data_IF_373855127541
#
_entry.id   IF_373855127541
#
_cell.length_a   1.000
_cell.length_b   1.000
_cell.length_c   1.000
_cell.angle_alpha   90.00
_cell.angle_beta   90.00
_cell.angle_gamma   90.00
#
_symmetry.space_group_name_H-M   'P 1'
#
loop_
_entity.id
_entity.type
_entity.pdbx_description
1 polymer ?
#
# COMPACT_ATOMS: atom_id res chain seq x y z
N UNK A 1 21.87 12.32 7.02
CA UNK A 1 20.98 12.59 7.09
C UNK A 1 20.30 13.70 6.80
N UNK A 2 21.14 14.93 6.01
CA UNK A 2 20.83 15.98 6.00
C UNK A 2 20.19 15.97 4.78
N UNK A 3 20.22 15.04 3.55
CA UNK A 3 20.54 14.99 2.07
C UNK A 3 19.00 14.34 1.90
N UNK A 4 18.83 13.36 2.74
CA UNK A 4 17.58 12.76 3.02
C UNK A 4 16.32 13.33 3.44
N UNK A 5 16.57 14.19 4.77
CA UNK A 5 15.38 15.71 4.76
C UNK A 5 15.29 16.76 3.61
N UNK A 6 16.52 16.73 3.06
CA UNK A 6 16.28 17.60 1.84
C UNK A 6 15.69 17.28 0.87
N UNK A 7 15.66 16.02 0.24
CA UNK A 7 14.93 15.03 -0.85
C UNK A 7 13.53 14.81 -0.25
N UNK A 8 12.87 15.12 0.89
CA UNK A 8 12.02 14.51 1.32
C UNK A 8 11.34 15.78 1.30
N UNK A 9 11.45 16.70 1.95
CA UNK A 9 11.10 18.44 1.60
C UNK A 9 11.21 18.89 -0.12
N UNK A 10 12.53 18.63 -0.54
CA UNK A 10 12.14 18.85 -2.21
C UNK A 10 10.19 18.39 -2.90
N UNK A 11 10.47 16.41 -2.64
CA UNK A 11 9.24 16.44 -3.43
C UNK A 11 7.65 16.64 -2.53
N UNK A 12 7.95 17.06 -1.39
CA UNK A 12 6.35 17.96 -0.65
C UNK A 12 6.25 18.60 -1.39
N UNK A 13 7.32 20.04 -1.64
CA UNK A 13 7.22 21.37 -2.16
C UNK A 13 6.57 21.17 -3.54
N UNK A 14 7.26 20.15 -4.79
CA UNK A 14 6.95 20.01 -5.89
C UNK A 14 5.10 19.14 -5.61
N UNK A 15 5.02 18.76 -5.13
CA UNK A 15 3.68 17.65 -5.04
C UNK A 15 2.31 18.95 -4.67
N UNK A 16 3.16 20.01 -3.76
CA UNK A 16 2.18 21.10 -3.11
C UNK A 16 1.89 22.15 -4.32
N UNK A 17 3.42 22.14 -4.73
CA UNK A 17 3.11 23.26 -6.15
C UNK A 17 1.77 22.74 -7.28
N UNK A 18 2.37 21.44 -7.55
CA UNK A 18 1.20 20.91 -8.77
C UNK A 18 0.18 21.18 -8.15
N UNK A 19 -0.17 20.41 -7.17
CA UNK A 19 -1.59 20.64 -6.34
C UNK A 19 -2.44 21.74 -6.58
N UNK A 20 -1.94 22.80 -6.42
CA UNK A 20 -2.05 24.78 -6.27
C UNK A 20 -2.20 24.72 -8.04
N UNK A 21 -1.15 24.58 -9.20
CA UNK A 21 -1.00 24.52 -10.29
C UNK A 21 -2.63 24.07 -10.90
N UNK A 22 -2.69 22.53 -11.08
CA UNK A 22 -3.74 21.87 -11.06
C UNK A 22 -4.99 22.79 -10.80
N UNK A 23 -5.59 22.73 -9.27
CA UNK A 23 -6.11 23.55 -9.24
C UNK A 23 -6.84 25.47 -9.58
N UNK A 24 -5.81 25.48 -9.76
CA UNK A 24 -6.11 26.67 -10.13
C UNK A 24 -6.69 27.27 -11.74
N UNK A 25 -5.94 25.91 -12.55
CA UNK A 25 -6.24 25.55 -13.93
C UNK A 25 -7.78 25.28 -14.28
N UNK A 26 -7.99 24.41 -13.02
CA UNK A 26 -9.30 23.56 -12.84
C UNK A 26 -10.64 24.45 -12.66
N UNK A 27 -10.29 25.81 -11.92
CA UNK A 27 -10.93 26.69 -11.51
C UNK A 27 -11.03 27.92 -12.45
N UNK A 28 -10.10 28.32 -13.02
CA UNK A 28 -10.18 28.89 -14.20
C UNK A 28 -11.29 28.25 -15.36
N UNK A 29 -10.75 27.15 -15.58
CA UNK A 29 -12.08 26.71 -16.20
C UNK A 29 -13.10 26.08 -16.20
N UNK A 30 -13.27 25.88 -14.93
CA UNK A 30 -14.67 25.64 -14.23
C UNK A 30 -15.12 27.16 -14.58
N UNK A 31 -14.43 28.41 -14.07
CA UNK A 31 -15.26 29.43 -13.61
C UNK A 31 -16.04 29.85 -15.54
N UNK A 32 -14.50 29.45 -16.39
CA UNK A 32 -15.11 29.73 -17.99
C UNK A 32 -16.17 29.08 -18.46
N UNK A 33 -16.65 28.18 -17.99
CA UNK A 33 -17.30 26.95 -19.03
C UNK A 33 -19.02 26.69 -18.08
N UNK A 34 -18.90 27.19 -16.87
CA UNK A 34 -20.16 27.52 -16.01
C UNK A 34 -20.87 29.06 -15.84
N UNK A 35 -19.62 29.63 -16.30
CA UNK A 35 -20.63 31.36 -16.51
C UNK A 35 -21.30 31.59 -14.94
N UNK A 36 -19.87 31.20 -13.59
CA UNK A 36 -20.95 31.09 -12.73
C UNK A 36 -20.94 32.88 -11.79
N UNK A 37 -20.58 34.15 -13.43
CA UNK A 37 -21.38 35.57 -12.51
C UNK A 37 -22.91 35.58 -12.96
N UNK A 38 -23.35 34.95 -13.28
CA UNK A 38 -24.74 34.68 -13.89
C UNK A 38 -25.57 33.89 -12.39
N UNK A 39 -25.15 32.96 -12.08
CA UNK A 39 -25.89 32.60 -10.54
C UNK A 39 -26.40 32.78 -9.89
N UNK A 40 -27.59 32.51 -9.00
CA UNK A 40 -27.71 32.90 -7.91
C UNK A 40 -26.77 32.03 -6.63
N UNK A 41 -26.97 32.13 -5.66
CA UNK A 41 -26.41 31.78 -4.93
C UNK A 41 -26.38 30.41 -4.24
N UNK A 42 -28.27 29.68 -4.62
CA UNK A 42 -28.75 28.51 -4.86
C UNK A 42 -27.97 27.49 -5.60
N UNK A 43 -27.65 27.71 -6.94
CA UNK A 43 -27.49 27.62 -7.86
C UNK A 43 -25.61 27.27 -7.98
N UNK A 44 -24.96 28.64 -7.36
CA UNK A 44 -23.76 28.55 -7.12
C UNK A 44 -23.85 27.17 -6.14
N UNK A 45 -24.03 27.27 -4.88
CA UNK A 45 -24.06 26.16 -3.81
C UNK A 45 -24.06 24.75 -4.72
N UNK A 46 -25.29 24.50 -5.58
CA UNK A 46 -25.59 23.38 -5.88
C UNK A 46 -24.74 22.87 -6.97
N UNK A 47 -23.95 23.88 -7.59
CA UNK A 47 -23.18 23.89 -9.07
C UNK A 47 -21.39 23.48 -8.36
N UNK A 48 -21.03 23.56 -6.74
CA UNK A 48 -19.91 23.54 -6.16
C UNK A 48 -20.48 21.96 -5.63
N UNK A 49 -21.33 21.50 -5.30
CA UNK A 49 -21.50 19.87 -5.18
C UNK A 49 -21.06 19.52 -6.02
N UNK A 50 -21.90 19.47 -7.47
CA UNK A 50 -21.84 18.61 -8.70
C UNK A 50 -20.35 18.74 -8.90
N UNK A 51 -19.45 20.42 -8.73
CA UNK A 51 -18.41 20.10 -9.42
C UNK A 51 -17.02 19.21 -8.07
N UNK A 52 -17.68 18.89 -7.07
CA UNK A 52 -16.65 18.37 -6.10
C UNK A 52 -16.88 16.75 -6.50
N UNK A 53 -18.12 16.57 -6.41
CA UNK A 53 -18.64 15.11 -7.04
C UNK A 53 -17.91 14.50 -8.50
N UNK A 54 -17.62 15.65 -9.08
CA UNK A 54 -17.26 14.97 -10.37
C UNK A 54 -15.70 15.18 -10.37
N UNK A 55 -14.87 16.03 -9.52
CA UNK A 55 -13.16 16.34 -9.51
C UNK A 55 -13.18 14.61 -8.97
N UNK A 56 -13.64 14.38 -7.61
CA UNK A 56 -13.80 13.28 -7.05
C UNK A 56 -14.20 11.70 -8.21
N UNK A 57 -14.77 11.90 -8.96
CA UNK A 57 -14.93 10.99 -9.93
C UNK A 57 -13.88 10.61 -10.47
N UNK A 58 -13.81 11.88 -10.95
CA UNK A 58 -12.20 11.55 -12.33
C UNK A 58 -11.30 11.42 -11.33
N UNK A 59 -10.56 11.85 -9.97
CA UNK A 59 -9.55 10.85 -9.17
C UNK A 59 -9.58 9.37 -9.30
N UNK A 60 -11.36 9.05 -9.23
CA UNK A 60 -11.35 7.43 -9.11
C UNK A 60 -11.27 6.90 -10.26
N UNK A 61 -11.04 7.13 -11.32
CA UNK A 61 -11.46 7.22 -13.07
C UNK A 61 -9.75 6.83 -13.12
N UNK A 62 -9.07 7.95 -12.64
CA UNK A 62 -7.76 8.22 -13.32
C UNK A 62 -6.80 7.19 -12.45
N UNK A 63 -7.52 6.84 -11.57
CA UNK A 63 -6.86 5.74 -10.47
C UNK A 63 -7.03 4.38 -11.32
N UNK A 64 -8.50 4.12 -12.17
CA UNK A 64 -8.37 2.67 -12.90
C UNK A 64 -7.93 2.86 -13.74
N UNK A 65 -7.58 4.18 -15.00
CA UNK A 65 -6.83 3.90 -15.64
C UNK A 65 -5.32 3.71 -15.63
N UNK A 66 -4.94 4.36 -14.29
CA UNK A 66 -3.39 4.03 -13.93
C UNK A 66 -3.17 2.47 -13.59
N UNK A 67 -4.00 1.87 -12.78
CA UNK A 67 -4.04 0.86 -12.64
C UNK A 67 -4.34 -0.27 -13.86
N UNK A 68 -4.41 0.25 -14.35
CA UNK A 68 -5.29 -0.60 -15.70
C UNK A 68 -3.56 -0.40 -17.11
N UNK A 69 -2.96 0.19 -16.41
CA UNK A 69 -1.97 0.88 -17.26
C UNK A 69 -0.54 -0.44 -16.73
N UNK A 70 -0.11 -0.70 -15.31
CA UNK A 70 0.20 -1.67 -14.99
C UNK A 70 -0.20 -3.16 -15.00
N UNK A 71 -1.81 -3.27 -15.11
CA UNK A 71 -2.13 -4.65 -15.41
C UNK A 71 -1.57 -4.51 -17.15
N UNK A 72 -1.71 -3.90 -18.35
CA UNK A 72 -1.67 -3.97 -18.98
C UNK A 72 -0.13 -4.38 -20.00
N UNK A 73 0.98 -3.58 -19.59
CA UNK A 73 1.99 -3.51 -19.41
C UNK A 73 2.85 -4.80 -18.82
N UNK A 74 1.84 -5.30 -17.57
CA UNK A 74 2.45 -6.29 -16.89
C UNK A 74 2.00 -7.80 -17.96
N UNK A 75 0.79 -7.93 -18.47
CA UNK A 75 0.80 -8.61 -19.29
C UNK A 75 1.32 -9.01 -20.36
N UNK A 76 1.44 -7.90 -21.17
CA UNK A 76 2.84 -8.01 -22.57
C UNK A 76 4.00 -8.28 -21.89
N UNK A 77 4.58 -8.19 -20.47
CA UNK A 77 6.14 -8.41 -20.49
C UNK A 77 5.80 -9.75 -19.37
N UNK A 78 5.22 -10.41 -19.74
CA UNK A 78 4.75 -11.77 -19.17
C UNK A 78 4.29 -12.38 -17.63
N UNK A 79 3.93 -11.10 -16.99
CA UNK A 79 3.30 -10.85 -15.82
C UNK A 79 2.13 -11.53 -15.45
N UNK A 80 1.65 -12.28 -14.61
CA UNK A 80 0.06 -12.78 -14.14
C UNK A 80 -0.69 -11.94 -13.54
N UNK A 81 -1.80 -12.14 -14.08
CA UNK A 81 -2.26 -10.88 -12.56
C UNK A 81 -2.73 -11.84 -11.58
N UNK A 82 -2.48 -11.34 -10.21
CA UNK A 82 -2.90 -11.30 -9.37
C UNK A 82 -4.23 -10.97 -8.39
N UNK A 83 -3.84 -9.14 -8.29
CA UNK A 83 -5.02 -8.57 -7.70
C UNK A 83 -5.09 -7.36 -8.29
N UNK A 84 -6.43 -6.64 -8.34
CA UNK A 84 -6.59 -5.51 -8.67
C UNK A 84 -7.58 -4.53 -7.67
N UNK A 85 -7.20 -3.53 -7.08
CA UNK A 85 -7.93 -3.09 -5.97
C UNK A 85 -7.97 -1.43 -6.46
N UNK A 86 -9.06 -1.19 -6.25
CA UNK A 86 -9.63 -0.21 -5.78
C UNK A 86 -10.31 0.53 -4.46
N UNK A 87 -9.37 1.58 -4.03
CA UNK A 87 -9.81 1.89 -2.25
C UNK A 87 -9.30 0.96 -1.51
N UNK A 88 -10.96 0.17 -0.92
CA UNK A 88 -10.86 -0.83 -0.08
C UNK A 88 -11.15 -2.22 -1.21
N UNK A 89 -11.67 -2.02 -2.07
CA UNK A 89 -12.29 -3.18 -2.60
C UNK A 89 -11.31 -3.68 -3.87
N UNK A 90 -10.80 -4.81 -2.86
CA UNK A 90 -9.85 -5.71 -3.74
C UNK A 90 -10.23 -6.71 -4.91
N UNK A 91 -10.53 -6.99 -6.16
CA UNK A 91 -10.27 -8.35 -7.32
C UNK A 91 -9.23 -9.15 -7.51
N UNK A 92 -9.27 -10.37 -7.07
CA UNK A 92 -7.97 -11.30 -7.07
C UNK A 92 -8.57 -12.66 -7.47
N UNK A 93 -7.54 -13.31 -8.04
CA UNK A 93 -7.38 -15.00 -8.29
C UNK A 93 -7.08 -15.53 -7.57
N UNK A 94 -8.36 -16.50 -6.91
CA UNK A 94 -7.73 -17.17 -6.34
C UNK A 94 -8.33 -18.82 -7.01
N UNK A 95 -7.91 -19.45 -7.06
CA UNK A 95 -8.30 -21.39 -7.80
C UNK A 95 -8.88 -20.89 -9.10
N UNK A 96 -8.05 -20.05 -9.76
CA UNK A 96 -8.75 -19.81 -10.96
C UNK A 96 -9.66 -19.23 -10.98
N UNK A 97 -10.51 -18.61 -9.63
CA UNK A 97 -11.72 -17.55 -10.01
C UNK A 97 -11.53 -16.23 -9.17
N UNK A 98 -12.50 -15.31 -10.04
CA UNK A 98 -12.37 -14.02 -9.22
C UNK A 98 -13.17 -14.06 -8.67
N UNK A 99 -12.39 -13.34 -6.82
CA UNK A 99 -13.22 -13.10 -5.89
C UNK A 99 -12.77 -11.78 -5.78
N UNK A 100 -14.37 -11.15 -4.75
CA UNK A 100 -13.75 -9.70 -4.44
C UNK A 100 -13.46 -9.93 -2.84
N UNK A 101 -13.05 -9.23 -2.32
CA UNK A 101 -12.55 -9.01 -0.90
C UNK A 101 -12.10 -7.35 -0.78
N UNK A 102 -11.84 -7.17 0.59
CA UNK A 102 -11.81 -5.59 1.15
C UNK A 102 -10.55 -5.71 1.91
N UNK A 103 -9.53 -4.92 1.43
CA UNK A 103 -8.11 -4.37 2.23
C UNK A 103 -7.89 -3.14 1.87
N UNK A 104 -7.85 -1.45 3.05
CA UNK A 104 -7.51 -0.95 2.91
C UNK A 104 -5.98 -0.68 3.31
N UNK A 105 -5.13 -0.09 2.26
CA UNK A 105 -3.95 0.20 3.03
C UNK A 105 -3.50 1.74 2.78
N UNK A 106 -3.04 2.33 3.89
CA UNK A 106 -2.66 3.60 3.88
C UNK A 106 -1.74 4.30 2.81
N UNK A 107 -2.26 5.30 1.96
CA UNK A 107 -1.54 5.85 1.11
C UNK A 107 -1.54 5.41 -0.55
N UNK A 108 -2.45 4.28 -0.25
CA UNK A 108 -2.85 4.08 -1.72
C UNK A 108 -4.08 4.06 -2.04
N UNK A 109 -4.20 4.87 -3.14
CA UNK A 109 -5.72 5.00 -4.15
C UNK A 109 -5.90 3.61 -4.43
N UNK A 110 -5.41 2.80 -5.44
CA UNK A 110 -5.31 1.80 -6.34
C UNK A 110 -4.18 0.85 -5.79
N UNK A 111 -4.29 -0.11 -6.46
CA UNK A 111 -3.18 -1.09 -6.78
C UNK A 111 -3.53 -2.30 -7.50
N UNK A 112 -2.67 -2.61 -8.93
CA UNK A 112 -2.34 -3.95 -9.75
C UNK A 112 -1.09 -4.51 -9.04
N UNK A 113 -1.38 -5.89 -8.47
CA UNK A 113 -0.51 -6.39 -8.13
C UNK A 113 -0.54 -7.96 -9.04
N UNK A 114 0.84 -8.25 -9.58
CA UNK A 114 0.75 -9.07 -10.82
C UNK A 114 2.08 -10.24 -10.18
N UNK A 115 1.80 -11.40 -10.46
CA UNK A 115 2.83 -12.50 -10.59
C UNK A 115 3.99 -12.62 -11.47
N UNK A 116 5.68 -12.05 -11.34
CA UNK A 116 6.25 -11.83 -12.65
C UNK A 116 6.56 -13.26 -12.82
N UNK A 117 7.23 -13.06 -13.91
CA UNK A 117 7.81 -14.32 -15.09
C UNK A 117 8.74 -14.48 -14.33
N UNK A 118 9.57 -16.00 -14.70
CA UNK A 118 10.82 -16.22 -14.00
C UNK A 118 11.88 -15.88 -14.19
N UNK A 119 12.83 -15.60 -13.40
CA UNK A 119 13.86 -14.71 -13.67
C UNK A 119 15.12 -15.26 -15.03
N UNK A 120 15.32 -14.54 -15.90
CA UNK A 120 16.05 -15.13 -16.80
C UNK A 120 17.44 -14.00 -16.44
N UNK A 121 18.38 -14.71 -16.48
CA UNK A 121 19.90 -13.96 -16.31
C UNK A 121 19.98 -12.70 -14.69
N UNK A 122 19.13 -12.83 -14.02
CA UNK A 122 19.13 -12.51 -12.93
C UNK A 122 17.88 -11.07 -13.30
N UNK A 123 16.84 -11.14 -14.30
CA UNK A 123 16.81 -10.18 -14.60
C UNK A 123 15.36 -10.22 -14.49
N UNK A 124 13.89 -9.46 -14.60
CA UNK A 124 12.86 -9.78 -15.32
C UNK A 124 11.76 -8.22 -15.67
N UNK A 125 11.27 -8.08 -16.47
CA UNK A 125 10.55 -7.00 -17.27
C UNK A 125 10.22 -5.81 -16.32
N UNK A 126 10.68 -4.81 -15.60
CA UNK A 126 10.18 -4.37 -14.42
C UNK A 126 9.92 -2.90 -14.92
N UNK A 127 10.70 -2.47 -16.18
CA UNK A 127 10.53 -0.90 -17.05
C UNK A 127 9.09 -0.62 -17.35
N UNK A 128 8.35 -1.28 -17.73
CA UNK A 128 6.68 -1.35 -18.24
C UNK A 128 5.49 -1.52 -17.53
N UNK A 129 6.02 -2.32 -16.87
CA UNK A 129 5.16 -2.77 -15.98
C UNK A 129 5.13 -1.79 -14.42
N UNK A 130 6.41 -1.17 -14.07
CA UNK A 130 6.32 0.08 -13.12
C UNK A 130 5.55 0.91 -13.61
N UNK A 131 5.74 1.39 -15.15
CA UNK A 131 5.76 3.03 -15.87
C UNK A 131 4.54 2.48 -16.74
N UNK A 132 3.51 1.31 -16.35
CA UNK A 132 2.36 1.20 -17.51
C UNK A 132 1.49 2.33 -16.98
N UNK A 133 1.44 2.69 -15.43
CA UNK A 133 0.46 3.33 -15.20
C UNK A 133 0.41 4.79 -15.64
N UNK A 134 2.03 5.00 -15.13
CA UNK A 134 2.22 6.56 -15.46
C UNK A 134 1.34 6.83 -17.04
N UNK A 135 2.02 6.21 -17.80
CA UNK A 135 2.12 6.26 -19.79
C UNK A 135 -0.04 5.93 -19.71
N UNK A 136 -0.45 5.27 -19.38
CA UNK A 136 -2.08 5.28 -19.70
C UNK A 136 -2.01 6.51 -19.04
N UNK A 137 -1.73 7.51 -18.03
CA UNK A 137 -2.48 8.51 -17.38
C UNK A 137 -2.00 9.57 -18.66
N UNK A 138 -0.62 9.43 -18.92
CA UNK A 138 -0.24 10.93 -19.89
C UNK A 138 -0.44 10.60 -21.28
N UNK A 139 -1.37 9.47 -21.85
CA UNK A 139 -2.33 9.08 -22.70
C UNK A 139 -3.41 9.85 -22.72
N UNK A 140 -3.98 9.14 -21.39
CA UNK A 140 -5.66 9.26 -21.57
C UNK A 140 -6.15 11.19 -21.13
N UNK A 141 -4.83 11.95 -20.26
CA UNK A 141 -4.86 13.23 -20.21
C UNK A 141 -4.72 13.89 -21.40
N UNK A 142 -4.08 14.08 -22.71
CA UNK A 142 -4.43 15.13 -23.24
C UNK A 142 -5.70 14.10 -24.52
N UNK A 143 -5.71 12.93 -25.02
CA UNK A 143 -7.18 12.08 -25.07
C UNK A 143 -8.42 13.08 -24.40
N UNK A 144 -8.43 13.10 -23.12
CA UNK A 144 -9.78 14.13 -22.52
C UNK A 144 -9.99 15.65 -22.55
N UNK A 145 -8.31 15.79 -22.78
CA UNK A 145 -8.61 17.44 -23.02
C UNK A 145 -9.03 17.56 -24.63
N UNK A 146 -8.48 16.93 -25.43
CA UNK A 146 -9.22 17.17 -27.00
C UNK A 146 -10.48 16.55 -27.02
N UNK A 147 -10.97 15.88 -26.65
CA UNK A 147 -12.20 15.47 -26.02
C UNK A 147 -13.55 16.52 -25.93
N UNK A 148 -12.79 17.11 -24.34
CA UNK A 148 -13.21 18.39 -24.41
C UNK A 148 -13.70 19.59 -24.67
N UNK A 149 -12.87 19.95 -25.68
CA UNK A 149 -12.63 20.81 -27.06
C UNK A 149 -12.77 21.00 -27.93
N UNK A 150 -12.69 19.49 -28.42
CA UNK A 150 -13.09 19.29 -29.93
C UNK A 150 -14.71 18.56 -29.93
N UNK A 151 -15.34 18.15 -29.23
CA UNK A 151 -16.79 17.35 -29.04
C UNK A 151 -17.84 18.38 -28.33
N UNK A 152 -19.08 18.54 -29.34
CA UNK A 152 -20.22 19.12 -29.41
C UNK A 152 -20.36 18.71 -27.54
N UNK A 153 -20.44 18.84 -26.57
CA UNK A 153 -20.86 18.29 -25.34
C UNK A 153 -20.96 19.16 -24.53
N UNK A 154 -22.16 19.30 -23.41
CA UNK A 154 -23.05 19.40 -22.55
C UNK A 154 -21.77 20.18 -21.41
N UNK A 155 -21.91 21.13 -21.12
CA UNK A 155 -21.03 22.56 -20.51
C UNK A 155 -20.71 21.44 -19.40
N UNK A 156 -21.68 20.55 -18.28
CA UNK A 156 -21.14 19.40 -17.45
C UNK A 156 -20.33 18.61 -17.87
N UNK A 157 -20.50 17.77 -18.76
CA UNK A 157 -19.78 17.14 -19.62
C UNK A 157 -18.17 17.30 -19.90
N UNK A 158 -18.18 18.67 -20.17
CA UNK A 158 -16.76 19.50 -20.67
C UNK A 158 -16.21 19.59 -19.58
N UNK A 159 -16.74 20.19 -18.60
CA UNK A 159 -15.97 20.27 -17.14
C UNK A 159 -15.62 18.82 -16.59
N UNK A 160 -16.38 17.73 -16.74
CA UNK A 160 -15.90 16.49 -16.25
C UNK A 160 -14.63 16.00 -16.75
N UNK A 161 -14.34 16.33 -18.75
CA UNK A 161 -13.46 15.64 -19.28
C UNK A 161 -12.22 16.44 -19.01
N UNK A 162 -12.40 17.79 -18.65
CA UNK A 162 -11.52 18.28 -18.12
C UNK A 162 -10.83 18.20 -16.61
N UNK A 163 -11.54 17.84 -16.03
CA UNK A 163 -11.23 17.21 -14.41
C UNK A 163 -10.40 16.06 -14.80
N UNK A 164 -10.85 15.17 -15.59
CA UNK A 164 -10.45 13.90 -16.28
C UNK A 164 -9.08 14.42 -16.49
N UNK A 165 -8.81 14.82 -17.58
CA UNK A 165 -7.30 15.66 -18.10
C UNK A 165 -6.31 16.37 -17.28
N UNK A 166 -6.67 16.70 -16.70
CA UNK A 166 -5.88 17.57 -15.09
C UNK A 166 -6.06 16.55 -13.95
N UNK A 167 -6.44 15.57 -13.67
CA UNK A 167 -5.96 14.70 -12.91
C UNK A 167 -5.10 13.75 -13.29
N UNK A 168 -5.48 13.42 -14.42
CA UNK A 168 -4.36 12.50 -15.38
C UNK A 168 -2.71 12.70 -15.75
N UNK A 169 -3.02 13.97 -16.19
CA UNK A 169 -1.75 14.88 -16.29
C UNK A 169 -0.76 14.82 -14.81
N UNK A 170 -1.71 15.24 -13.96
CA UNK A 170 -1.22 15.41 -12.39
C UNK A 170 -0.21 13.92 -11.99
N UNK A 171 -1.15 13.16 -12.39
CA UNK A 171 -1.06 11.33 -11.85
C UNK A 171 0.35 11.41 -12.67
N UNK A 172 0.20 11.58 -13.73
CA UNK A 172 1.36 11.16 -14.70
C UNK A 172 2.92 11.59 -14.41
N UNK A 173 2.30 12.94 -14.51
CA UNK A 173 3.51 13.91 -13.32
C UNK A 173 4.21 13.81 -12.14
N UNK A 174 3.62 13.25 -11.10
CA UNK A 174 3.29 12.79 -9.52
C UNK A 174 4.22 11.36 -10.12
N UNK A 175 3.78 10.39 -10.59
CA UNK A 175 4.19 8.71 -10.56
C UNK A 175 5.15 8.88 -11.42
N UNK A 176 5.34 9.63 -12.73
CA UNK A 176 6.60 9.42 -13.68
C UNK A 176 8.00 9.95 -13.31
N UNK A 177 7.69 11.46 -11.99
CA UNK A 177 8.99 11.49 -11.35
C UNK A 177 9.71 10.76 -10.38
N UNK A 178 11.08 10.40 -9.88
CA UNK A 178 11.27 9.57 -9.37
C UNK A 178 11.24 10.47 -7.77
N UNK A 179 9.68 10.39 -6.98
CA UNK A 179 9.80 10.87 -5.56
C UNK A 179 9.82 9.32 -5.03
N UNK A 180 10.37 10.20 -3.55
CA UNK A 180 9.71 9.45 -2.54
C UNK A 180 8.23 10.26 -1.72
N UNK A 181 7.15 9.19 -1.95
CA UNK A 181 5.99 10.21 -1.75
C UNK A 181 5.94 9.49 -0.72
N UNK A 182 5.20 10.46 0.96
CA UNK A 182 5.45 10.27 2.37
C UNK A 182 6.03 9.13 2.67
N UNK A 183 5.25 7.67 2.72
CA UNK A 183 6.03 6.28 3.49
C UNK A 183 6.52 5.51 2.18
N UNK A 184 5.88 5.23 0.96
CA UNK A 184 6.15 4.41 -0.13
C UNK A 184 7.29 5.02 -1.59
N UNK A 185 7.64 4.39 -2.28
CA UNK A 185 7.99 4.79 -3.30
C UNK A 185 6.84 5.27 -4.46
N UNK A 186 7.16 6.11 -5.45
CA UNK A 186 6.36 6.23 -6.46
C UNK A 186 6.90 5.26 -7.89
N UNK A 187 6.14 4.79 -8.81
CA UNK A 187 6.41 4.00 -10.09
C UNK A 187 7.51 4.25 -10.50
N UNK A 188 7.99 5.42 -10.34
CA UNK A 188 9.14 6.06 -11.75
C UNK A 188 10.57 6.12 -10.69
N UNK A 189 10.53 6.11 -9.27
CA UNK A 189 11.72 6.02 -8.23
C UNK A 189 11.57 4.59 -8.28
N UNK A 190 10.51 3.65 -8.21
CA UNK A 190 10.83 2.24 -8.35
C UNK A 190 11.80 1.39 -9.84
N UNK A 191 10.74 2.45 -11.15
CA UNK A 191 11.88 1.93 -12.27
C UNK A 191 12.67 2.28 -12.18
N UNK A 192 13.36 3.79 -11.25
CA UNK A 192 14.81 3.81 -12.03
C UNK A 192 15.75 3.09 -11.19
N UNK A 193 15.20 2.90 -9.81
CA UNK A 193 15.97 1.95 -8.68
C UNK A 193 16.29 0.82 -9.17
N UNK A 194 15.14 -0.04 -9.92
CA UNK A 194 14.87 -1.50 -9.84
C UNK A 194 15.79 -2.06 -11.28
N UNK A 195 15.80 -0.75 -12.09
CA UNK A 195 16.89 -1.25 -13.50
C UNK A 195 17.64 -1.24 -13.70
N UNK A 196 18.45 -0.19 -12.24
CA UNK A 196 19.85 -0.06 -12.05
C UNK A 196 20.53 -1.60 -10.75
N UNK A 197 19.68 -1.90 -10.16
CA UNK A 197 20.24 -2.75 -8.99
C UNK A 197 19.37 -4.04 -8.89
N UNK A 198 20.15 -5.06 -9.78
CA UNK A 198 19.90 -6.45 -10.12
C UNK A 198 19.58 -6.90 -8.41
N UNK A 199 20.21 -6.90 -7.50
CA UNK A 199 19.68 -7.08 -6.13
C UNK A 199 18.07 -6.90 -5.48
N UNK A 200 17.98 -5.40 -5.88
CA UNK A 200 16.75 -4.79 -5.58
C UNK A 200 15.61 -5.74 -6.65
N UNK A 201 16.09 -5.73 -7.78
CA UNK A 201 15.40 -6.10 -8.87
C UNK A 201 15.09 -7.88 -8.31
N UNK A 202 15.96 -8.58 -7.32
CA UNK A 202 15.96 -10.21 -7.09
C UNK A 202 14.91 -9.25 -5.58
N UNK A 203 14.87 -8.47 -5.17
CA UNK A 203 14.20 -8.29 -3.76
C UNK A 203 12.25 -7.59 -4.34
N UNK A 204 12.54 -7.26 -5.30
CA UNK A 204 10.94 -7.05 -5.92
C UNK A 204 10.58 -8.54 -6.49
N UNK A 205 10.97 -9.49 -6.99
CA UNK A 205 11.04 -10.41 -7.51
C UNK A 205 10.29 -11.46 -6.05
N UNK A 206 11.18 -11.53 -5.34
CA UNK A 206 10.61 -12.43 -4.35
C UNK A 206 9.67 -11.70 -3.41
N UNK A 207 9.48 -10.90 -3.08
CA UNK A 207 7.94 -9.96 -2.60
C UNK A 207 7.06 -10.20 -3.47
N UNK A 208 6.52 -10.45 -4.92
CA UNK A 208 5.79 -10.29 -5.64
C UNK A 208 5.50 -11.68 -5.76
N UNK A 209 6.79 -12.66 -5.48
CA UNK A 209 6.38 -14.35 -5.13
C UNK A 209 6.09 -15.04 -4.33
N UNK A 210 6.54 -14.43 -3.30
CA UNK A 210 5.71 -14.37 -1.77
C UNK A 210 4.36 -13.82 -1.92
N UNK A 211 3.80 -13.08 -2.58
CA UNK A 211 2.32 -12.67 -2.62
C UNK A 211 1.69 -13.53 -3.64
N UNK A 212 2.00 -13.89 -4.76
CA UNK A 212 1.60 -15.22 -5.27
C UNK A 212 1.58 -16.48 -4.26
N UNK A 213 2.05 -16.94 -3.93
CA UNK A 213 2.29 -18.03 -3.53
C UNK A 213 1.18 -18.15 -1.92
N UNK A 214 1.35 -16.70 -1.43
CA UNK A 214 -0.08 -16.36 -0.19
C UNK A 214 -1.31 -16.14 -0.95
N UNK A 215 -0.90 -15.92 -1.90
CA UNK A 215 -2.98 -15.91 -2.66
C UNK A 215 -3.25 -17.16 -3.39
N UNK A 216 -2.20 -18.35 -3.57
CA UNK A 216 -2.35 -19.99 -3.20
C UNK A 216 -2.62 -20.24 -2.01
N UNK A 217 -2.45 -20.45 -0.76
CA UNK A 217 -2.80 -20.46 0.68
C UNK A 217 -1.51 -20.91 0.99
N UNK A 218 -0.24 -20.81 0.04
CA UNK A 218 1.17 -21.23 1.16
C UNK A 218 1.48 -20.20 2.28
N UNK A 219 1.84 -21.24 3.29
CA UNK A 219 2.42 -20.29 4.56
C UNK A 219 3.48 -19.58 3.97
N UNK A 220 4.07 -18.62 4.83
CA UNK A 220 5.18 -18.05 4.17
C UNK A 220 6.42 -18.99 5.00
N UNK A 221 6.25 -19.37 6.26
CA UNK A 221 7.08 -20.12 7.00
C UNK A 221 7.38 -22.14 5.49
N UNK A 222 6.71 -21.81 4.12
CA UNK A 222 6.62 -23.22 3.65
C UNK A 222 7.22 -22.79 2.55
N UNK A 223 7.59 -21.17 2.36
CA UNK A 223 8.36 -21.09 0.83
C UNK A 223 9.33 -21.43 1.23
N UNK A 224 10.03 -21.27 -0.09
CA UNK A 224 12.02 -21.56 -0.50
C UNK A 224 13.07 -20.52 0.82
N UNK A 225 13.87 -20.93 1.38
CA UNK A 225 14.46 -20.75 2.23
C UNK A 225 15.08 -19.78 1.67
N UNK A 226 15.82 -19.65 0.83
CA UNK A 226 17.06 -18.87 -0.21
C UNK A 226 16.16 -17.35 -0.37
N UNK A 227 14.67 -17.16 -0.62
CA UNK A 227 14.27 -16.10 -0.58
C UNK A 227 14.20 -14.68 0.78
N UNK A 228 14.47 -15.50 2.07
CA UNK A 228 14.58 -14.93 2.76
C UNK A 228 15.83 -14.71 4.22
N UNK A 229 16.80 -14.96 3.23
CA UNK A 229 18.26 -14.77 3.62
C UNK A 229 18.17 -12.92 3.36
N UNK A 230 18.55 -12.81 5.53
CA UNK A 230 18.72 -11.43 5.67
C UNK A 230 19.87 -10.61 5.04
N UNK A 231 19.40 -9.33 4.23
CA UNK A 231 20.71 -8.98 3.18
C UNK A 231 21.21 -7.75 4.20
N UNK A 232 22.60 -7.16 3.59
CA UNK A 232 23.63 -6.42 4.53
C UNK A 232 22.49 -5.31 5.10
N UNK A 233 23.46 -4.87 6.07
CA UNK A 233 22.35 -3.10 6.55
C UNK A 233 23.23 -1.95 5.65
N UNK A 234 24.09 -2.09 4.95
CA UNK A 234 24.11 -1.01 3.43
C UNK A 234 22.91 -1.35 2.14
N UNK A 235 22.95 -2.90 2.36
CA UNK A 235 22.32 -3.19 0.89
C UNK A 235 20.79 -2.79 1.51
N UNK A 236 20.15 -2.82 2.66
CA UNK A 236 18.95 -2.45 3.02
C UNK A 236 18.49 -0.87 3.33
N UNK A 237 19.33 -0.47 3.05
CA UNK A 237 19.17 1.42 2.42
C UNK A 237 18.31 1.76 2.07
N UNK A 238 18.53 0.07 0.25
CA UNK A 238 17.01 0.30 -0.76
C UNK A 238 16.05 0.28 0.09
N UNK A 239 14.90 0.60 -0.39
CA UNK A 239 13.32 0.14 0.36
C UNK A 239 13.49 -1.30 -0.50
N UNK A 240 13.44 -1.39 -1.57
CA UNK A 240 13.13 -2.96 -1.96
C UNK A 240 13.66 -4.18 -1.49
N UNK A 241 15.40 -3.99 -1.14
CA UNK A 241 16.13 -4.91 -0.34
C UNK A 241 15.08 -5.28 0.93
N UNK A 242 15.59 -3.98 1.94
CA UNK A 242 14.52 -3.91 3.43
C UNK A 242 13.62 -4.98 3.25
N UNK A 243 12.51 -4.85 2.40
CA UNK A 243 11.55 -5.71 2.64
C UNK A 243 11.87 -7.11 2.97
N UNK A 244 13.09 -7.59 2.43
CA UNK A 244 13.43 -8.97 1.87
C UNK A 244 13.80 -9.44 3.81
N UNK A 245 14.38 -8.38 4.73
CA UNK A 245 14.40 -8.50 5.84
C UNK A 245 13.42 -8.27 6.97
N UNK A 246 11.87 -7.52 6.51
CA UNK A 246 10.91 -7.60 6.96
C UNK A 246 10.28 -9.36 6.55
N UNK A 247 10.07 -9.78 5.75
CA UNK A 247 9.88 -11.06 5.23
C UNK A 247 10.47 -12.20 6.12
N UNK A 248 11.83 -12.18 6.42
CA UNK A 248 12.32 -13.21 6.91
C UNK A 248 11.99 -13.10 8.15
N UNK A 249 11.85 -11.79 8.94
CA UNK A 249 11.74 -12.08 10.17
C UNK A 249 9.85 -12.15 9.98
N UNK A 250 9.01 -11.65 9.18
CA UNK A 250 7.46 -12.63 9.03
C UNK A 250 7.55 -14.19 9.17
N UNK A 251 8.62 -14.54 8.18
CA UNK A 251 8.81 -15.93 8.01
C UNK A 251 9.10 -16.83 9.99
N UNK A 252 9.88 -15.86 10.27
CA UNK A 252 10.27 -16.80 11.87
C UNK A 252 9.35 -16.39 12.64
N UNK A 253 8.16 -15.47 12.23
CA UNK A 253 7.22 -15.03 13.36
C UNK A 253 5.91 -16.51 12.98
N UNK A 254 5.62 -16.61 11.43
CA UNK A 254 5.11 -17.37 10.98
C UNK A 254 5.58 -19.06 11.62
N UNK A 255 7.45 -19.58 11.26
CA UNK A 255 7.47 -20.53 11.95
C UNK A 255 7.59 -20.87 13.75
N UNK A 256 7.20 -19.69 14.41
CA UNK A 256 6.87 -19.47 15.63
C UNK A 256 8.55 -19.59 16.08
N UNK A 257 10.06 -19.19 15.80
CA UNK A 257 10.67 -18.65 16.10
C UNK A 257 11.23 -17.84 17.02
N UNK A 258 10.37 -17.17 18.15
CA UNK A 258 10.34 -15.76 18.37
C UNK A 258 11.32 -14.99 18.78
N UNK A 259 12.46 -15.93 19.64
CA UNK A 259 13.45 -15.19 19.86
C UNK A 259 14.49 -14.62 19.19
N UNK A 260 14.52 -15.44 17.84
CA UNK A 260 15.00 -15.39 16.48
C UNK A 260 14.31 -14.31 15.74
N UNK A 261 13.03 -14.23 15.69
CA UNK A 261 12.36 -12.64 15.24
C UNK A 261 12.09 -11.73 15.90
N UNK A 262 12.52 -11.65 17.26
CA UNK A 262 12.51 -10.58 18.07
C UNK A 262 13.94 -9.88 17.91
N UNK A 263 14.95 -10.52 17.94
CA UNK A 263 16.26 -10.15 17.34
C UNK A 263 16.18 -9.44 16.24
N UNK A 264 15.86 -10.29 15.28
CA UNK A 264 16.16 -9.60 13.53
C UNK A 264 15.17 -8.30 13.91
N UNK A 265 13.94 -8.21 14.22
CA UNK A 265 13.02 -7.16 13.82
C UNK A 265 13.93 -6.10 15.39
N UNK A 266 14.61 -5.89 16.47
CA UNK A 266 15.50 -5.40 17.10
C UNK A 266 16.38 -4.68 16.12
N UNK A 267 17.02 -5.39 15.30
CA UNK A 267 18.39 -5.42 14.34
C UNK A 267 17.86 -4.16 13.12
N UNK A 268 16.37 -4.61 12.25
CA UNK A 268 16.43 -4.05 11.69
C UNK A 268 15.22 -2.82 11.82
N UNK A 269 14.96 -2.44 13.74
CA UNK A 269 14.60 -1.42 13.94
C UNK A 269 15.40 -0.48 14.19
N UNK A 270 17.08 -0.83 14.56
CA UNK A 270 17.87 -0.06 15.08
C UNK A 270 18.70 0.67 14.21
N UNK A 271 18.80 0.08 12.85
CA UNK A 271 19.39 0.57 11.57
C UNK A 271 18.98 1.70 11.00
N UNK A 272 19.80 2.46 9.99
CA UNK A 272 19.46 3.21 8.79
C UNK A 272 18.80 2.49 7.94
N UNK A 273 17.69 2.01 7.83
CA UNK A 273 17.17 1.29 6.87
C UNK A 273 16.08 1.77 5.87
N UNK A 274 16.11 1.38 4.41
CA UNK A 274 15.20 1.83 3.80
C UNK A 274 13.49 1.11 4.27
N UNK A 275 13.60 0.49 5.12
CA UNK A 275 12.12 0.19 5.27
C UNK A 275 11.82 1.34 5.69
N UNK A 276 9.89 1.18 4.75
CA UNK A 276 8.78 1.99 4.76
C UNK A 276 7.95 1.98 6.39
N UNK A 277 7.76 2.84 6.81
CA UNK A 277 7.29 3.02 8.31
C UNK A 277 5.65 2.17 8.65
N UNK A 278 5.16 1.81 7.52
CA UNK A 278 3.93 0.68 7.55
C UNK A 278 4.76 -0.58 8.32
N UNK A 279 5.67 -1.09 7.37
CA UNK A 279 6.08 -2.35 7.67
C UNK A 279 7.41 -2.32 9.16
N UNK A 280 7.65 -1.20 9.24
CA UNK A 280 8.62 -0.86 10.35
C UNK A 280 6.97 -0.87 11.79
N UNK A 281 6.46 -0.21 11.76
CA UNK A 281 5.06 0.16 13.03
C UNK A 281 4.33 -1.67 12.92
N UNK A 282 4.21 -2.59 11.78
CA UNK A 282 3.66 -4.02 11.49
C UNK A 282 4.82 -4.62 12.84
N UNK A 283 6.25 -4.43 11.96
CA UNK A 283 7.20 -5.59 12.90
C UNK A 283 6.80 -4.74 14.78
N UNK A 284 7.11 -4.00 14.67
CA UNK A 284 6.59 -3.42 16.58
C UNK A 284 5.50 -4.02 16.72
N UNK A 285 4.27 -3.85 16.18
CA UNK A 285 3.37 -4.68 16.75
C UNK A 285 3.63 -6.42 17.08
N UNK A 286 4.44 -7.06 15.95
CA UNK A 286 5.23 -8.48 16.50
C UNK A 286 5.88 -8.44 17.64
N UNK A 287 6.83 -7.78 17.95
CA UNK A 287 7.57 -7.23 19.06
C UNK A 287 6.57 -7.29 20.15
N UNK A 288 5.64 -6.20 20.31
CA UNK A 288 4.69 -6.54 21.26
C UNK A 288 4.08 -7.51 21.85
N UNK A 289 3.99 -8.37 21.11
CA UNK A 289 3.35 -9.65 20.94
C UNK A 289 4.38 -10.40 21.03
N UNK A 290 5.08 -10.68 20.87
CA UNK A 290 6.18 -11.41 21.81
C UNK A 290 6.43 -11.34 23.07
N UNK A 291 6.92 -9.81 23.26
CA UNK A 291 7.30 -9.20 25.02
C UNK A 291 5.96 -9.64 25.59
N UNK A 292 4.51 -9.58 25.18
CA UNK A 292 3.54 -9.89 25.98
C UNK A 292 3.59 -11.70 26.19
N UNK A 293 3.19 -12.22 25.12
CA UNK A 293 2.80 -13.58 24.78
C UNK A 293 3.88 -14.63 24.95
N UNK A 294 5.32 -14.18 24.96
CA UNK A 294 6.17 -15.14 24.96
C UNK A 294 7.14 -14.93 26.02
N UNK A 295 7.93 -13.80 26.29
CA UNK A 295 8.84 -13.17 27.57
C UNK A 295 7.88 -12.82 29.25
N UNK A 296 6.43 -12.56 28.79
CA UNK A 296 6.04 -12.07 29.92
C UNK A 296 6.33 -10.78 30.30
N UNK A 297 7.04 -9.57 29.40
CA UNK A 297 7.82 -8.38 29.68
C UNK A 297 6.65 -7.07 29.32
N UNK A 298 5.51 -7.13 30.24
CA UNK A 298 4.78 -5.80 29.84
C UNK A 298 5.33 -4.43 29.97
N UNK A 299 6.52 -4.53 30.85
CA UNK A 299 7.19 -3.04 30.38
C UNK A 299 8.10 -2.60 29.49
N UNK A 300 8.09 -4.07 28.45
CA UNK A 300 8.73 -4.14 27.44
C UNK A 300 7.65 -3.39 26.13
N UNK A 301 6.31 -4.12 25.95
CA UNK A 301 5.24 -4.12 25.28
C UNK A 301 4.82 -1.92 25.63
N UNK A 302 5.00 -1.99 26.78
CA UNK A 302 4.30 -0.49 26.74
C UNK A 302 5.39 0.81 26.35
N UNK A 303 6.52 0.25 26.55
CA UNK A 303 7.82 0.86 25.79
C UNK A 303 7.36 1.49 24.57
N UNK A 304 7.17 -0.29 23.81
CA UNK A 304 7.10 -0.35 22.33
C UNK A 304 5.81 0.23 21.72
N UNK A 305 4.64 0.75 22.73
CA UNK A 305 3.31 1.11 22.34
C UNK A 305 3.82 2.78 22.16
N UNK A 306 4.37 3.26 21.59
CA UNK A 306 4.60 4.48 20.94
C UNK A 306 3.08 5.43 20.35
N UNK A 307 3.16 6.60 20.33
CA UNK A 307 2.07 7.45 19.36
C UNK A 307 2.17 7.36 17.93
N UNK A 308 3.19 6.83 17.57
CA UNK A 308 2.93 6.61 15.96
C UNK A 308 2.73 4.76 15.94
N UNK A 309 2.77 4.05 16.64
CA UNK A 309 2.21 2.38 16.92
C UNK A 309 0.76 2.35 16.84
N UNK A 310 0.17 3.29 17.84
CA UNK A 310 -0.69 3.51 18.54
C UNK A 310 -1.94 3.91 17.28
N UNK A 311 -1.07 4.91 16.51
CA UNK A 311 -1.67 5.54 15.48
C UNK A 311 -1.79 4.72 14.14
N UNK A 312 -0.58 3.95 13.51
CA UNK A 312 -0.86 2.69 12.69
C UNK A 312 -1.74 1.50 13.04
N UNK A 313 -1.89 0.92 14.57
CA UNK A 313 -2.89 0.30 15.03
C UNK A 313 -4.39 0.43 14.48
N UNK A 314 -4.64 1.99 15.11
CA UNK A 314 -6.01 2.58 14.46
C UNK A 314 -6.24 2.70 12.89
N UNK A 315 -5.23 2.47 12.09
CA UNK A 315 -5.91 2.61 10.60
C UNK A 315 -5.36 1.52 10.31
N UNK A 316 -4.58 0.41 11.04
CA UNK A 316 -4.84 -0.76 10.26
C UNK A 316 -5.78 -1.82 11.62
N UNK A 317 -6.47 -1.29 11.48
CA UNK A 317 -7.28 -1.95 12.70
C UNK A 317 -8.27 -3.02 12.23
N UNK A 318 -8.01 -3.31 11.03
CA UNK A 318 -8.61 -4.33 10.50
C UNK A 318 -7.51 -5.31 9.86
N UNK A 319 -5.95 -5.15 9.94
CA UNK A 319 -4.70 -5.75 9.85
C UNK A 319 -4.97 -7.13 10.84
N UNK A 320 -4.36 -8.54 10.32
CA UNK A 320 -4.48 -9.29 11.19
C UNK A 320 -3.75 -9.24 12.47
N UNK A 321 -2.21 -9.16 12.03
CA UNK A 321 -1.19 -8.85 12.78
C UNK A 321 -1.36 -7.67 14.32
N UNK A 322 -2.00 -6.68 13.72
CA UNK A 322 -2.49 -5.41 14.15
C UNK A 322 -4.05 -5.66 15.08
N UNK A 323 -4.91 -6.94 15.13
CA UNK A 323 -5.74 -7.10 15.31
C UNK A 323 -5.44 -8.15 16.85
N UNK A 324 -4.03 -8.87 16.03
CA UNK A 324 -4.16 -10.12 17.09
C UNK A 324 -2.94 -9.51 18.00
N UNK A 325 -2.07 -8.63 17.93
CA UNK A 325 -1.43 -7.72 19.13
C UNK A 325 -2.35 -6.52 19.99
N UNK A 326 -3.47 -6.24 19.52
CA UNK A 326 -4.48 -5.58 19.50
C UNK A 326 -5.22 -6.28 20.97
N UNK A 327 -5.53 -7.40 20.64
CA UNK A 327 -6.03 -8.63 21.52
C UNK A 327 -5.45 -8.94 22.12
N UNK A 328 -4.28 -9.32 22.41
CA UNK A 328 -3.22 -9.81 23.24
C UNK A 328 -2.85 -8.39 24.17
N UNK A 329 -2.74 -7.07 23.79
CA UNK A 329 -2.50 -5.97 24.86
C UNK A 329 -3.29 -5.93 25.64
N UNK A 330 -4.80 -6.19 25.10
CA UNK A 330 -6.15 -5.74 25.64
C UNK A 330 -6.72 -6.85 27.23
N UNK A 331 -6.05 -8.15 27.07
CA UNK A 331 -6.17 -9.29 27.75
C UNK A 331 -4.69 -9.34 28.68
N UNK A 332 -3.81 -8.89 28.40
CA UNK A 332 -2.76 -9.48 29.23
C UNK A 332 -2.28 -7.56 29.89
N UNK A 333 -2.42 -7.02 29.23
CA UNK A 333 -1.79 -5.61 29.93
C UNK A 333 -2.82 -4.84 30.58
N UNK A 334 -4.14 -4.19 29.38
CA UNK A 334 -5.29 -3.68 30.37
C UNK A 334 -6.26 -4.65 30.84
N UNK A 335 -6.06 -6.03 31.05
CA UNK A 335 -7.22 -6.79 31.67
C UNK A 335 -8.78 -6.66 31.43
N UNK A 336 -8.69 -6.21 30.19
CA UNK A 336 -9.93 -5.87 29.69
C UNK A 336 -10.64 -6.94 28.95
N UNK A 337 -11.09 -8.20 29.10
CA UNK A 337 -11.88 -8.89 28.80
C UNK A 337 -12.94 -8.64 27.50
N UNK A 338 -14.06 -8.00 27.83
CA UNK A 338 -14.57 -7.38 27.00
C UNK A 338 -14.63 -6.80 26.04
N UNK A 339 -13.32 -5.91 26.26
CA UNK A 339 -12.71 -5.40 25.16
C UNK A 339 -11.80 -6.43 24.03
N UNK A 340 -10.70 -7.23 24.71
CA UNK A 340 -10.68 -8.68 23.90
C UNK A 340 -11.64 -9.13 23.28
N UNK A 341 -12.88 -9.57 23.14
CA UNK A 341 -13.58 -10.59 23.05
C UNK A 341 -14.17 -9.51 21.86
N UNK A 342 -14.31 -8.35 21.80
CA UNK A 342 -14.74 -7.73 21.04
C UNK A 342 -13.47 -7.42 19.61
N UNK A 343 -12.37 -7.55 19.84
CA UNK A 343 -11.57 -7.57 18.83
C UNK A 343 -11.71 -9.22 18.15
N UNK A 344 -11.73 -10.10 19.35
CA UNK A 344 -11.26 -11.16 18.69
C UNK A 344 -12.80 -11.46 17.57
N UNK A 345 -13.98 -11.22 18.04
CA UNK A 345 -15.15 -10.90 17.11
C UNK A 345 -14.48 -10.29 15.86
N UNK A 346 -13.68 -9.10 15.70
CA UNK A 346 -13.29 -9.04 14.50
C UNK A 346 -12.40 -9.73 13.77
N UNK A 347 -11.25 -10.13 14.43
CA UNK A 347 -11.07 -10.78 13.60
C UNK A 347 -11.57 -11.96 12.68
N UNK A 348 -12.27 -12.45 13.85
CA UNK A 348 -13.33 -13.94 13.07
C UNK A 348 -13.93 -13.25 11.57
N UNK A 349 -14.56 -11.70 11.81
CA UNK A 349 -15.48 -11.23 11.03
C UNK A 349 -14.43 -10.68 9.80
N UNK A 350 -13.41 -10.56 10.15
CA UNK A 350 -11.82 -10.23 9.16
C UNK A 350 -11.78 -11.18 8.17
N UNK A 351 -11.69 -12.66 8.81
CA UNK A 351 -11.37 -13.93 8.10
C UNK A 351 -12.33 -14.38 6.43
N UNK A 352 -13.92 -13.71 6.79
CA UNK A 352 -14.21 -13.62 5.86
C UNK A 352 -14.13 -12.45 4.46
N UNK A 353 -13.37 -11.42 4.90
CA UNK A 353 -13.51 -10.47 3.73
C UNK A 353 -11.77 -10.45 3.63
N UNK A 354 -10.82 -10.46 4.40
CA UNK A 354 -9.25 -10.36 3.99
C UNK A 354 -8.92 -11.17 2.43
N UNK A 355 -8.04 -10.38 2.03
CA UNK A 355 -7.44 -11.28 1.01
C UNK A 355 -6.41 -12.57 1.58
N UNK A 356 -6.01 -13.01 1.97
CA UNK A 356 -4.79 -14.06 1.93
C UNK A 356 -5.51 -14.57 3.46
N UNK A 357 -6.32 -15.45 3.65
CA UNK A 357 -6.70 -16.59 4.90
C UNK A 357 -5.71 -16.90 5.38
N UNK A 358 -4.63 -17.67 4.90
CA UNK A 358 -3.23 -18.46 5.49
C UNK A 358 -2.67 -17.50 6.28
N UNK A 359 -2.38 -16.07 6.23
CA UNK A 359 -2.09 -15.05 6.93
C UNK A 359 -2.81 -15.24 8.11
N UNK A 360 -4.35 -15.43 8.11
CA UNK A 360 -5.50 -15.40 9.52
C UNK A 360 -5.34 -16.37 9.89
N UNK A 361 -4.81 -17.37 9.47
CA UNK A 361 -4.63 -18.54 10.60
C UNK A 361 -3.89 -18.64 10.65
N UNK A 362 -2.78 -17.98 10.33
CA UNK A 362 -0.87 -18.23 11.18
C UNK A 362 -1.39 -16.67 12.43
N UNK A 363 -2.00 -16.07 12.28
CA UNK A 363 -2.39 -15.38 13.53
C UNK A 363 -3.45 -15.83 14.84
N UNK A 364 -4.44 -16.36 14.11
CA UNK A 364 -5.28 -17.21 14.88
C UNK A 364 -4.65 -18.44 15.94
N UNK A 365 -3.53 -18.67 15.47
CA UNK A 365 -2.83 -19.63 15.97
C UNK A 365 -2.24 -18.82 17.40
N UNK A 366 -1.80 -18.06 17.09
CA UNK A 366 -0.75 -16.92 17.73
C UNK A 366 -2.00 -16.31 19.08
N UNK A 367 -2.79 -15.53 18.53
CA UNK A 367 -4.02 -15.80 19.53
C UNK A 367 -4.47 -17.02 20.76
N UNK A 368 -4.98 -18.06 19.75
CA UNK A 368 -5.02 -19.48 21.08
C UNK A 368 -3.86 -19.97 21.55
N UNK A 369 -2.49 -19.43 21.42
CA UNK A 369 -1.50 -19.65 22.07
C UNK A 369 -1.45 -18.81 23.19
N UNK A 370 -2.18 -17.44 22.91
CA UNK A 370 -1.87 -16.82 24.72
C UNK A 370 -3.15 -17.22 25.64
N UNK A 371 -4.65 -17.70 24.67
CA UNK A 371 -5.49 -18.43 26.01
C UNK A 371 -5.09 -19.37 26.28
N UNK A 372 -4.43 -20.36 25.61
CA UNK A 372 -3.90 -21.36 26.62
C UNK A 372 -2.65 -20.95 27.56
N UNK A 373 -1.97 -20.32 27.17
CA UNK A 373 -1.01 -19.90 28.26
C UNK A 373 -1.50 -18.90 29.30
N UNK A 374 -2.56 -18.60 29.34
CA UNK A 374 -3.45 -17.94 30.40
C UNK A 374 -4.80 -18.12 30.63
N UNK A 375 -5.39 -19.25 30.77
CA UNK A 375 -6.71 -19.99 30.81
C UNK A 375 -7.47 -18.86 31.70
N UNK A 376 -8.39 -18.54 31.21
CA UNK A 376 -9.37 -17.38 31.41
C UNK A 376 -10.44 -17.52 33.30
#
# INVERSE_FOLDING_TARGET
MKKKRENKTKGKGITILLSILIGAACGVMWAHFLDVKKMSLQELGNTMVWTVLFFYAAILIQIVIHETGHLVFGLLTGYKFLSFRILGMMWMKQDGRMVLRHMRIPGTGGQCLMGPPDMKDGKIPVKLYLMGGTIFNAVSAPLFLVLALACPIVRWGKVFLLFLAACGAGTAILNGMPLRLAMVNNDGKNALELTKNPEAQRALWIQLKVLEQTAKGVRVAQMPADWFVVPSDEAMKNANIATIGVLAANRLMDQQRFEEADALMAHLTAIDSGIVGLHRNLMLCDRIYIALAIKNTPEEAKALMTKEVVKIMKVMRNYPSALRTAYTYALLVEKNKAKADEIYLRLQKCMKTYPYPVELLAEQELVEKVERGNPI
#
